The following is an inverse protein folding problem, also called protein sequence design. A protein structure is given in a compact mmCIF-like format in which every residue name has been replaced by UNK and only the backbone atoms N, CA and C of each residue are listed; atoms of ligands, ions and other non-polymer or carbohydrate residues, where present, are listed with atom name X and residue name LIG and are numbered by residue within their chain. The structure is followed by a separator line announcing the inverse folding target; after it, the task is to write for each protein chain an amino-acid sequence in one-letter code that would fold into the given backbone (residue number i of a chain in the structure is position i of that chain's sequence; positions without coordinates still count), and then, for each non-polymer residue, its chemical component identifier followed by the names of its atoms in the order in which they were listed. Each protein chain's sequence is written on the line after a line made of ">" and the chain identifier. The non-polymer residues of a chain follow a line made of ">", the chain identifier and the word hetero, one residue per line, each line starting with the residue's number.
data_IF_491203232688
#
_entry.id   IF_491203232688
#
_cell.length_a   1.000
_cell.length_b   1.000
_cell.length_c   1.000
_cell.angle_alpha   90.00
_cell.angle_beta   90.00
_cell.angle_gamma   90.00
#
_symmetry.space_group_name_H-M   'P 1'
#
loop_
_entity.id
_entity.type
_entity.pdbx_description
1 polymer ?
#
# COMPACT_ATOMS: atom_id res chain seq x y z
N UNK A 1 39.14 20.38 31.63
CA UNK A 1 37.82 20.96 31.85
C UNK A 1 36.89 20.22 30.33
N UNK A 2 36.39 19.03 30.68
CA UNK A 2 35.76 18.36 28.95
C UNK A 2 35.05 19.37 28.54
N UNK A 3 34.93 19.72 27.41
CA UNK A 3 34.16 20.14 26.37
C UNK A 3 32.55 19.07 26.50
N UNK A 4 31.45 19.29 26.90
CA UNK A 4 30.36 18.75 25.80
C UNK A 4 29.58 19.19 24.82
N UNK A 5 30.34 19.14 24.13
CA UNK A 5 29.05 19.49 22.63
C UNK A 5 28.02 19.01 22.99
N UNK A 6 26.84 19.52 22.84
CA UNK A 6 25.34 18.74 22.70
C UNK A 6 25.35 18.28 21.36
N UNK A 7 25.35 17.31 20.70
CA UNK A 7 24.76 16.80 19.63
C UNK A 7 23.77 17.05 19.79
N UNK A 8 23.41 18.34 18.83
CA UNK A 8 22.02 18.47 18.22
C UNK A 8 21.35 17.50 17.36
N UNK A 9 20.51 16.45 17.50
CA UNK A 9 19.77 15.39 16.64
C UNK A 9 19.54 16.55 15.41
N UNK A 10 20.29 16.15 13.96
CA UNK A 10 19.53 16.96 12.87
C UNK A 10 18.68 16.67 12.32
N UNK A 11 17.68 17.63 12.49
CA UNK A 11 16.00 17.60 12.34
C UNK A 11 15.88 16.81 10.77
N UNK A 12 16.85 17.02 9.90
CA UNK A 12 16.60 16.23 8.58
C UNK A 12 16.76 14.51 8.64
N UNK A 13 17.41 14.33 10.17
CA UNK A 13 17.70 12.73 10.00
C UNK A 13 16.29 12.12 10.34
N UNK A 14 15.40 12.71 11.12
CA UNK A 14 13.95 12.34 11.51
C UNK A 14 13.13 12.81 10.47
N UNK A 15 13.51 13.47 9.46
CA UNK A 15 12.67 13.19 7.97
C UNK A 15 12.57 12.27 7.83
N UNK A 16 14.15 11.85 7.30
CA UNK A 16 13.85 10.36 7.12
C UNK A 16 13.62 9.12 7.78
N UNK A 17 13.12 9.41 8.52
CA UNK A 17 13.07 8.03 9.50
C UNK A 17 11.35 7.53 9.38
N UNK A 18 10.41 8.58 9.14
CA UNK A 18 9.08 8.65 9.03
C UNK A 18 8.30 8.18 7.85
N UNK A 19 9.19 8.17 7.35
CA UNK A 19 8.68 7.99 5.63
C UNK A 19 7.88 6.45 4.79
N UNK A 20 7.04 6.56 4.85
CA UNK A 20 6.57 4.97 4.18
C UNK A 20 6.48 5.10 2.56
N UNK A 21 6.43 3.76 2.03
CA UNK A 21 6.85 3.28 0.96
C UNK A 21 5.26 2.11 0.26
N UNK A 22 4.69 2.01 -0.95
CA UNK A 22 4.43 1.05 -1.46
C UNK A 22 5.43 0.18 -2.23
N UNK A 23 5.88 -1.33 -1.39
CA UNK A 23 6.67 -1.91 -2.23
C UNK A 23 6.15 -2.79 -2.93
N UNK A 24 5.07 -3.49 -2.75
CA UNK A 24 4.47 -4.20 -3.64
C UNK A 24 3.00 -3.91 -3.48
N UNK A 25 2.21 -4.50 -5.26
CA UNK A 25 0.82 -4.54 -5.29
C UNK A 25 1.12 -5.98 -6.08
N UNK A 26 0.69 -6.99 -4.86
CA UNK A 26 0.53 -8.64 -5.54
C UNK A 26 -0.43 -8.73 -5.69
N UNK A 27 -1.14 -9.67 -6.78
CA UNK A 27 -2.48 -10.60 -6.89
C UNK A 27 -2.00 -12.20 -6.80
N UNK A 28 -2.57 -12.24 -5.93
CA UNK A 28 -3.09 -13.48 -5.14
C UNK A 28 -4.17 -14.01 -5.75
N UNK A 29 -4.07 -14.63 -7.20
CA UNK A 29 -5.34 -15.29 -7.39
C UNK A 29 -5.52 -16.45 -6.85
N UNK A 30 -7.40 -16.21 -6.44
CA UNK A 30 -8.36 -17.61 -5.66
C UNK A 30 -8.66 -17.98 -7.27
N UNK A 31 -8.70 -18.98 -7.75
CA UNK A 31 -9.59 -19.60 -8.99
C UNK A 31 -10.47 -20.30 -7.94
N UNK A 32 -11.69 -20.39 -7.90
CA UNK A 32 -12.86 -21.32 -8.36
C UNK A 32 -14.00 -20.78 -9.34
N UNK A 33 -14.27 -22.07 -10.49
CA UNK A 33 -14.95 -21.86 -11.59
C UNK A 33 -16.87 -21.02 -11.55
N UNK A 34 -16.68 -20.46 -10.43
CA UNK A 34 -18.11 -19.63 -10.31
C UNK A 34 -18.44 -18.94 -9.04
N UNK A 35 -16.97 -18.17 -8.83
CA UNK A 35 -16.78 -16.86 -8.43
C UNK A 35 -15.77 -16.21 -8.57
N UNK A 36 -16.06 -15.14 -9.14
CA UNK A 36 -14.61 -13.77 -9.34
C UNK A 36 -14.25 -13.40 -7.91
N UNK A 37 -13.33 -14.24 -7.57
CA UNK A 37 -12.80 -13.87 -6.58
C UNK A 37 -11.71 -13.26 -6.53
N UNK A 38 -10.78 -12.10 -6.35
CA UNK A 38 -9.19 -11.60 -6.42
C UNK A 38 -9.09 -10.94 -5.24
N UNK A 39 -8.03 -12.32 -4.36
CA UNK A 39 -6.96 -11.35 -3.17
C UNK A 39 -6.12 -10.32 -3.81
N UNK A 40 -5.97 -9.19 -3.20
CA UNK A 40 -4.44 -8.67 -3.34
C UNK A 40 -3.71 -8.71 -2.30
N UNK A 41 -2.45 -8.26 -2.01
CA UNK A 41 -1.93 -8.20 -0.92
C UNK A 41 -0.79 -6.79 -1.14
N UNK A 42 -0.68 -6.04 -0.43
CA UNK A 42 -0.03 -4.51 -0.77
C UNK A 42 1.01 -4.71 0.76
N UNK A 43 2.17 -4.39 0.01
CA UNK A 43 3.16 -4.05 1.26
C UNK A 43 3.38 -3.06 1.55
N UNK A 44 3.73 -2.36 2.82
CA UNK A 44 4.03 -1.50 3.48
C UNK A 44 4.96 -1.24 4.01
N UNK A 45 5.87 -0.55 3.67
CA UNK A 45 7.38 -0.52 4.67
C UNK A 45 8.20 0.73 4.32
N UNK A 46 9.00 0.96 5.66
CA UNK A 46 9.68 2.20 5.86
C UNK A 46 10.65 2.52 4.80
N UNK A 47 11.79 3.53 4.54
CA UNK A 47 12.90 3.37 3.84
C UNK A 47 14.18 2.36 4.21
N UNK A 48 13.96 1.05 5.35
CA UNK A 48 15.07 0.27 5.55
C UNK A 48 14.32 -1.06 5.13
N UNK A 49 12.98 -1.16 4.55
CA UNK A 49 12.68 -2.04 3.99
C UNK A 49 11.71 -3.07 5.26
N UNK A 50 11.77 -2.27 6.30
CA UNK A 50 10.68 -3.28 7.89
C UNK A 50 9.60 -2.91 7.81
N UNK A 51 8.37 -3.34 7.81
CA UNK A 51 7.31 -3.88 7.62
C UNK A 51 6.59 -2.62 8.48
N UNK A 52 5.87 -1.68 7.90
CA UNK A 52 4.83 -0.91 8.92
C UNK A 52 3.62 -1.46 8.81
N UNK A 53 3.08 -1.20 10.28
CA UNK A 53 1.11 -2.04 10.73
C UNK A 53 0.65 -1.06 10.68
N UNK A 54 -0.53 -1.11 10.70
CA UNK A 54 -1.47 -0.11 11.20
C UNK A 54 -1.17 0.87 10.30
N UNK A 55 -0.91 1.02 8.82
CA UNK A 55 -1.17 1.47 7.95
C UNK A 55 -2.72 1.50 7.06
N UNK A 56 -3.24 2.72 6.78
CA UNK A 56 -4.13 2.46 6.21
C UNK A 56 -4.22 2.41 4.72
N UNK A 57 -5.01 1.73 4.09
CA UNK A 57 -4.32 1.40 2.61
C UNK A 57 -5.74 1.63 1.58
N UNK A 58 -5.74 2.60 0.71
CA UNK A 58 -6.94 2.99 0.33
C UNK A 58 -6.89 2.06 -1.62
N UNK A 59 -7.42 0.99 -2.01
CA UNK A 59 -6.97 0.00 -2.92
C UNK A 59 -8.32 1.11 -3.96
N UNK A 60 -7.92 1.69 -5.27
CA UNK A 60 -8.62 2.17 -6.11
C UNK A 60 -8.74 0.94 -6.99
N UNK A 61 -10.01 0.31 -7.72
CA UNK A 61 -10.46 -0.67 -8.60
C UNK A 61 -11.40 -0.04 -9.69
N UNK A 62 -10.66 -0.49 -10.72
CA UNK A 62 -11.27 0.23 -12.33
C UNK A 62 -11.76 -1.37 -13.08
N UNK A 63 -13.41 -1.31 -13.09
CA UNK A 63 -13.67 -2.55 -13.76
C UNK A 63 -13.88 -2.33 -15.48
N UNK A 64 -13.53 -3.11 -15.99
CA UNK A 64 -13.61 -3.26 -17.47
C UNK A 64 -15.14 -2.31 -17.82
N UNK A 65 -15.78 -2.95 -17.53
CA UNK A 65 -17.26 -1.22 -17.80
C UNK A 65 -16.66 0.66 -17.56
N UNK A 66 -15.37 0.43 -16.62
CA UNK A 66 -15.22 1.88 -16.69
C UNK A 66 -15.78 2.24 -14.99
N UNK A 67 -15.99 1.38 -14.66
CA UNK A 67 -16.33 1.79 -13.13
C UNK A 67 -15.67 2.00 -12.48
N UNK A 68 -15.58 2.66 -11.37
CA UNK A 68 -14.49 2.96 -10.17
C UNK A 68 -15.02 2.75 -9.03
N UNK A 69 -14.34 2.17 -8.06
CA UNK A 69 -14.43 2.43 -6.33
C UNK A 69 -13.55 2.25 -5.92
N UNK A 70 -13.69 2.21 -4.80
CA UNK A 70 -12.22 2.29 -3.77
C UNK A 70 -12.87 1.30 -2.87
N UNK A 71 -11.78 0.48 -1.77
CA UNK A 71 -12.19 -0.60 -0.58
C UNK A 71 -10.42 -0.08 0.27
N UNK A 72 -10.76 -0.27 1.62
CA UNK A 72 -9.50 0.46 2.36
C UNK A 72 -9.47 -1.29 3.25
N UNK A 73 -8.44 -1.06 4.05
CA UNK A 73 -7.71 -2.04 4.76
C UNK A 73 -6.68 -1.55 5.42
N UNK A 74 -6.15 -1.94 6.57
CA UNK A 74 -4.97 -1.57 7.00
C UNK A 74 -3.94 -2.98 7.45
N UNK A 75 -2.63 -2.39 7.36
CA UNK A 75 -1.78 -3.35 7.49
C UNK A 75 -1.52 -4.17 8.88
N UNK A 76 -1.27 -5.57 8.61
CA UNK A 76 -1.04 -6.54 9.80
C UNK A 76 0.78 -6.13 10.16
N UNK A 77 0.92 -6.50 11.26
CA UNK A 77 2.09 -6.92 11.68
C UNK A 77 3.48 -7.06 10.72
N UNK A 78 3.39 -7.95 9.85
CA UNK A 78 4.06 -8.12 8.37
C UNK A 78 4.06 -6.85 7.46
N UNK A 79 3.57 -5.80 7.88
CA UNK A 79 3.28 -4.46 7.35
C UNK A 79 2.32 -4.72 5.66
N UNK A 80 1.36 -5.58 5.86
CA UNK A 80 0.60 -6.38 4.47
C UNK A 80 -1.12 -6.36 4.81
N UNK A 81 -1.22 -5.14 3.72
CA UNK A 81 -2.71 -5.39 3.70
C UNK A 81 -3.57 -5.70 2.55
N UNK A 82 -4.63 -7.00 3.33
CA UNK A 82 -4.86 -7.98 2.06
C UNK A 82 -6.41 -7.60 2.28
N UNK A 83 -6.64 -7.70 0.51
CA UNK A 83 -8.05 -7.29 0.00
C UNK A 83 -8.33 -8.40 -0.36
N UNK A 84 -10.14 -8.21 -0.37
CA UNK A 84 -10.82 -9.87 -0.36
C UNK A 84 -11.68 -8.38 -1.86
N UNK A 85 -11.37 -9.08 -3.01
CA UNK A 85 -12.34 -8.57 -3.88
C UNK A 85 -13.22 -9.51 -4.75
N UNK A 86 -14.47 -9.54 -4.58
CA UNK A 86 -15.81 -10.22 -5.10
C UNK A 86 -16.75 -9.52 -5.76
N UNK A 87 -17.23 -10.47 -7.05
CA UNK A 87 -18.62 -9.57 -7.16
C UNK A 87 -18.03 -8.73 -9.15
N UNK A 88 -16.38 -9.21 -9.00
CA UNK A 88 -16.22 -8.62 -10.26
C UNK A 88 -16.58 -9.08 -11.78
N UNK A 89 -16.76 -7.58 -12.44
CA UNK A 89 -17.08 -8.38 -13.76
C UNK A 89 -15.80 -9.09 -14.54
N UNK A 90 -16.72 -9.82 -15.83
CA UNK A 90 -15.42 -10.62 -16.48
C UNK A 90 -14.54 -9.73 -17.40
N UNK A 91 -13.15 -9.80 -17.38
CA UNK A 91 -12.34 -9.00 -17.92
C UNK A 91 -11.17 -8.08 -17.49
N UNK A 92 -10.54 -7.28 -17.99
CA UNK A 92 -9.27 -6.05 -17.49
C UNK A 92 -9.66 -5.51 -16.60
N UNK A 93 -9.80 -5.81 -15.31
CA UNK A 93 -9.58 -4.73 -13.96
C UNK A 93 -8.40 -4.10 -13.94
N UNK A 94 -8.62 -2.87 -13.71
CA UNK A 94 -6.63 -2.12 -13.37
C UNK A 94 -6.84 -1.49 -12.03
N UNK A 95 -6.06 -1.68 -11.01
CA UNK A 95 -5.66 -1.71 -9.48
C UNK A 95 -4.83 -0.64 -9.03
N UNK A 96 -5.04 0.11 -8.64
CA UNK A 96 -4.48 1.57 -7.71
C UNK A 96 -4.24 1.20 -6.50
N UNK A 97 -3.16 2.56 -5.85
CA UNK A 97 -3.26 2.37 -4.33
C UNK A 97 -3.50 4.02 -4.42
N UNK A 98 -5.08 4.51 -4.37
CA UNK A 98 -5.10 6.28 -4.01
C UNK A 98 -4.64 6.90 -3.32
N UNK A 99 -4.47 6.02 -1.76
CA UNK A 99 -3.90 6.76 -0.75
C UNK A 99 -3.45 6.21 0.53
N UNK A 100 -2.19 5.93 0.82
CA UNK A 100 -1.77 5.63 2.55
C UNK A 100 -1.86 6.31 3.50
N UNK A 101 -2.17 6.14 4.49
CA UNK A 101 -2.39 6.81 5.89
C UNK A 101 -1.80 6.16 6.66
N UNK A 102 -1.13 7.11 8.00
CA UNK A 102 -0.71 6.34 9.10
C UNK A 102 -0.14 7.41 9.87
N UNK A 103 -0.87 6.92 11.70
CA UNK A 103 -0.56 8.29 12.88
C UNK A 103 1.28 8.63 12.69
N UNK A 104 2.03 8.67 12.20
CA UNK A 104 3.73 8.22 12.58
C UNK A 104 3.74 8.34 11.61
N UNK A 105 4.22 7.83 10.46
CA UNK A 105 4.64 8.19 8.80
C UNK A 105 3.94 9.02 7.83
N UNK A 106 4.58 9.36 7.10
CA UNK A 106 4.12 10.13 5.95
C UNK A 106 4.47 9.24 4.87
N UNK A 107 3.14 9.27 3.43
CA UNK A 107 3.50 8.68 2.54
C UNK A 107 4.42 9.42 1.22
N UNK A 108 4.88 8.68 1.17
CA UNK A 108 5.93 9.14 0.08
C UNK A 108 4.88 9.04 -1.29
N UNK A 109 4.58 10.30 -1.88
CA UNK A 109 3.34 10.76 -2.57
C UNK A 109 3.72 9.98 -3.90
N UNK A 110 4.88 10.21 -4.07
CA UNK A 110 5.37 9.53 -5.80
C UNK A 110 4.83 7.78 -6.03
N UNK A 111 4.72 7.60 -4.91
CA UNK A 111 4.39 5.88 -5.02
C UNK A 111 2.97 5.36 -5.09
N UNK A 112 2.12 6.56 -5.18
CA UNK A 112 0.42 6.76 -4.71
C UNK A 112 0.13 6.53 -5.90
N UNK A 113 0.74 7.07 -7.60
CA UNK A 113 0.45 7.23 -8.53
C UNK A 113 0.91 6.46 -9.86
N UNK A 114 1.53 5.37 -9.24
CA UNK A 114 3.02 5.04 -10.69
C UNK A 114 2.78 3.70 -10.83
N UNK A 115 2.00 3.01 -9.99
CA UNK A 115 1.59 1.37 -9.80
C UNK A 115 0.19 1.01 -9.76
N UNK A 116 -0.44 1.29 -11.48
CA UNK A 116 -2.00 0.42 -11.90
C UNK A 116 -1.35 -0.63 -12.34
N UNK A 117 -1.62 -1.52 -12.03
CA UNK A 117 -1.33 -3.31 -12.20
C UNK A 117 -2.94 -4.10 -13.11
N UNK A 118 -2.52 -4.01 -14.22
CA UNK A 118 -4.03 -4.48 -14.85
C UNK A 118 -4.03 -6.30 -14.50
N UNK A 119 -5.33 -6.86 -14.49
CA UNK A 119 -5.44 -7.90 -14.69
C UNK A 119 -6.15 -8.40 -14.99
N UNK A 120 -6.80 -9.64 -16.34
CA UNK A 120 -7.51 -10.40 -16.31
C UNK A 120 -7.81 -10.99 -15.83
N UNK A 121 -9.49 -11.40 -15.53
CA UNK A 121 -10.46 -12.27 -14.96
C UNK A 121 -11.17 -12.81 -16.14
#
# INVERSE_FOLDING_TARGET
>A
MSNRHRDAADPEADRYRNTMYVESVDLLKLYSQSSSRLRVAVRIVDKLKRPIDMAEVNLMVRLPSGNLFTVNESTEKDGIAFFELSGLENGKCELGISDVGHPYFKVNSEDLLTQWRSTSM
#
